data_IF_749727683463
#
_entry.id   IF_749727683463
#
_cell.length_a   1.000
_cell.length_b   1.000
_cell.length_c   1.000
_cell.angle_alpha   90.00
_cell.angle_beta   90.00
_cell.angle_gamma   90.00
#
_symmetry.space_group_name_H-M   'P 1'
#
loop_
_entity.id
_entity.type
_entity.pdbx_description
1 polymer ?
#
# COMPACT_ATOMS: atom_id res chain seq x y z
N UNK A 1 -21.29 57.53 100.99
CA UNK A 1 -22.30 58.05 100.47
C UNK A 1 -21.42 58.83 99.85
N UNK A 2 -21.46 58.42 97.78
CA UNK A 2 -22.65 57.86 97.40
C UNK A 2 -22.26 56.96 96.29
N UNK A 3 -21.69 55.83 96.31
CA UNK A 3 -21.48 54.95 95.07
C UNK A 3 -22.96 54.24 94.12
N UNK A 4 -23.33 55.30 93.36
CA UNK A 4 -24.28 55.34 92.55
C UNK A 4 -24.46 55.95 91.59
N UNK A 5 -23.21 56.42 90.89
CA UNK A 5 -23.20 57.20 89.46
C UNK A 5 -22.09 56.53 88.75
N UNK A 6 -21.89 54.96 88.22
CA UNK A 6 -20.90 54.30 87.97
C UNK A 6 -22.10 52.81 87.24
N UNK A 7 -23.35 53.06 87.41
CA UNK A 7 -23.61 51.65 86.59
C UNK A 7 -24.76 52.19 85.58
N UNK A 8 -24.81 53.59 84.94
CA UNK A 8 -25.79 53.56 83.92
C UNK A 8 -25.13 54.33 82.48
N UNK A 9 -23.78 54.38 82.49
CA UNK A 9 -22.95 54.60 81.36
C UNK A 9 -22.61 53.67 80.86
N UNK A 10 -22.84 52.35 81.06
CA UNK A 10 -22.40 51.36 79.61
C UNK A 10 -22.90 50.59 78.99
N UNK A 11 -24.44 50.86 79.42
CA UNK A 11 -25.26 50.51 78.44
C UNK A 11 -25.98 51.12 76.79
N UNK A 12 -24.93 52.10 76.80
CA UNK A 12 -25.41 52.58 75.35
C UNK A 12 -24.55 53.37 74.17
N UNK A 13 -23.46 51.94 74.60
CA UNK A 13 -22.61 52.39 73.15
C UNK A 13 -22.65 50.95 72.30
N UNK A 14 -23.55 49.83 72.47
CA UNK A 14 -23.58 48.55 72.06
C UNK A 14 -24.51 48.23 70.68
N UNK A 15 -25.41 49.24 70.14
CA UNK A 15 -26.55 48.58 69.85
C UNK A 15 -26.42 49.53 68.15
N UNK A 16 -25.38 50.61 67.55
CA UNK A 16 -25.25 50.41 66.31
C UNK A 16 -24.82 50.34 65.45
N UNK A 17 -23.70 49.68 65.91
CA UNK A 17 -22.16 48.82 65.10
C UNK A 17 -22.42 47.95 64.26
N UNK A 18 -24.07 46.65 64.94
CA UNK A 18 -23.68 45.48 64.56
C UNK A 18 -24.46 45.34 62.98
N UNK A 19 -25.60 46.14 62.46
CA UNK A 19 -26.15 46.05 62.10
C UNK A 19 -26.02 46.35 60.61
N UNK A 20 -24.86 47.20 60.02
CA UNK A 20 -23.87 47.74 58.80
C UNK A 20 -23.16 47.14 58.69
N UNK A 21 -22.50 46.52 59.25
CA UNK A 21 -21.69 45.20 59.46
C UNK A 21 -22.05 43.57 58.70
N UNK A 22 -23.39 43.47 59.38
CA UNK A 22 -23.97 42.55 59.36
C UNK A 22 -24.78 42.44 57.81
N UNK A 23 -25.45 43.77 57.28
CA UNK A 23 -25.75 43.87 55.69
C UNK A 23 -24.74 44.14 54.78
N UNK A 24 -23.41 44.54 54.99
CA UNK A 24 -22.37 44.05 54.04
C UNK A 24 -22.03 42.65 53.94
N UNK A 25 -22.09 41.78 55.17
CA UNK A 25 -22.28 40.19 54.41
C UNK A 25 -22.84 40.14 54.12
N UNK A 26 -24.14 40.02 54.18
CA UNK A 26 -25.65 39.33 53.27
C UNK A 26 -25.23 40.22 52.42
N UNK A 27 -24.86 41.31 52.05
CA UNK A 27 -24.55 41.84 50.81
C UNK A 27 -23.52 41.16 49.52
N UNK A 28 -22.20 40.71 50.11
CA UNK A 28 -21.17 39.62 50.05
C UNK A 28 -21.43 38.57 49.84
N UNK A 29 -22.43 37.69 50.88
CA UNK A 29 -22.75 35.97 50.51
C UNK A 29 -23.99 36.10 49.27
N UNK A 30 -24.46 37.32 48.86
CA UNK A 30 -25.80 37.57 47.71
C UNK A 30 -24.85 37.48 46.53
N UNK A 31 -23.86 38.36 46.21
CA UNK A 31 -22.92 38.46 45.13
C UNK A 31 -21.92 37.10 44.88
N UNK A 32 -21.74 36.43 46.18
CA UNK A 32 -21.17 34.95 45.98
C UNK A 32 -22.37 34.28 45.41
N UNK A 33 -22.68 33.94 45.90
CA UNK A 33 -24.18 33.10 45.40
C UNK A 33 -24.65 33.63 44.15
N UNK A 34 -24.69 34.49 43.45
CA UNK A 34 -24.84 34.87 42.03
C UNK A 34 -23.97 34.21 41.79
N UNK A 35 -22.42 35.10 41.51
CA UNK A 35 -21.45 34.65 40.92
C UNK A 35 -21.08 33.20 40.62
N UNK A 36 -21.37 31.99 41.76
CA UNK A 36 -21.57 30.79 41.36
C UNK A 36 -22.59 30.21 40.94
N UNK A 37 -23.78 30.97 40.94
CA UNK A 37 -24.87 30.67 39.82
C UNK A 37 -24.71 31.13 38.42
N UNK A 38 -24.25 32.18 38.45
CA UNK A 38 -23.63 32.53 36.42
C UNK A 38 -22.58 31.47 36.12
N UNK A 39 -21.50 31.09 36.75
CA UNK A 39 -20.92 30.37 36.68
C UNK A 39 -20.83 29.29 36.28
N UNK A 40 -22.21 29.00 36.91
CA UNK A 40 -22.70 27.14 36.84
C UNK A 40 -23.21 27.08 35.45
N UNK A 41 -24.27 28.41 35.06
CA UNK A 41 -24.57 28.67 33.79
C UNK A 41 -24.06 28.26 32.97
N UNK A 42 -22.67 29.07 33.10
CA UNK A 42 -21.69 29.56 31.69
C UNK A 42 -20.98 28.39 31.97
N UNK A 43 -21.19 27.35 32.75
CA UNK A 43 -20.53 25.66 33.10
C UNK A 43 -21.42 25.00 31.93
N UNK A 44 -22.71 24.95 32.40
CA UNK A 44 -23.80 24.12 31.63
C UNK A 44 -23.92 24.56 30.16
N UNK A 45 -23.66 25.95 30.09
CA UNK A 45 -24.03 26.63 28.65
C UNK A 45 -22.92 25.84 27.85
N UNK A 46 -21.26 25.95 28.49
CA UNK A 46 -20.19 25.61 27.37
C UNK A 46 -20.72 24.19 27.09
N UNK A 47 -21.32 23.18 28.01
CA UNK A 47 -21.02 21.86 28.01
C UNK A 47 -23.07 21.78 26.84
N UNK A 48 -23.48 22.59 26.98
CA UNK A 48 -24.44 22.33 25.60
C UNK A 48 -24.41 22.71 24.65
N UNK A 49 -23.39 23.80 24.55
CA UNK A 49 -22.37 24.31 22.84
C UNK A 49 -21.21 22.95 22.40
N UNK A 50 -20.57 22.14 23.71
CA UNK A 50 -19.88 21.16 23.06
C UNK A 50 -20.45 19.90 22.64
N UNK A 51 -21.48 19.62 22.42
CA UNK A 51 -22.28 18.19 22.22
C UNK A 51 -21.69 17.22 22.78
N UNK A 52 -21.90 17.00 24.01
CA UNK A 52 -21.17 16.36 24.97
C UNK A 52 -20.98 15.00 24.33
N UNK A 53 -19.68 14.49 23.66
CA UNK A 53 -19.41 12.90 23.82
C UNK A 53 -19.97 11.96 22.96
N UNK A 54 -21.48 11.80 22.93
CA UNK A 54 -22.70 10.69 22.87
C UNK A 54 -22.98 10.83 20.93
N UNK A 55 -23.05 12.09 20.32
CA UNK A 55 -22.91 11.95 18.93
C UNK A 55 -21.50 11.75 18.36
N UNK A 56 -20.04 12.36 18.79
CA UNK A 56 -19.07 11.32 18.50
C UNK A 56 -19.47 10.06 18.22
N UNK A 57 -19.63 9.17 19.65
CA UNK A 57 -19.66 7.82 19.61
C UNK A 57 -20.67 7.55 18.51
N UNK A 58 -22.23 8.10 18.50
CA UNK A 58 -22.66 7.48 17.31
C UNK A 58 -22.29 7.63 15.97
N UNK A 59 -21.68 8.70 16.03
CA UNK A 59 -20.75 8.79 14.47
C UNK A 59 -19.93 7.81 14.11
N UNK A 60 -19.05 7.35 15.00
CA UNK A 60 -18.08 6.39 15.30
C UNK A 60 -18.95 5.12 15.04
N UNK A 61 -20.13 4.94 15.27
CA UNK A 61 -20.57 3.35 15.68
C UNK A 61 -21.62 3.18 14.76
N UNK A 62 -21.91 4.35 13.11
CA UNK A 62 -22.40 4.41 12.19
C UNK A 62 -21.50 4.03 11.58
N UNK A 63 -20.23 4.44 11.42
CA UNK A 63 -18.94 4.42 10.75
C UNK A 63 -18.45 3.04 10.65
N UNK A 64 -18.38 2.67 11.47
CA UNK A 64 -18.11 1.34 12.30
C UNK A 64 -18.98 0.44 11.20
N UNK A 65 -20.10 0.47 11.63
CA UNK A 65 -20.96 -0.13 11.12
C UNK A 65 -21.23 -0.31 9.44
N UNK A 66 -20.95 0.97 8.42
CA UNK A 66 -21.10 0.95 7.13
C UNK A 66 -19.76 0.27 6.64
N UNK A 67 -18.58 0.38 7.46
CA UNK A 67 -17.40 -0.08 7.17
C UNK A 67 -17.21 -1.44 7.47
N UNK A 68 -17.82 -1.83 8.40
CA UNK A 68 -17.78 -3.71 8.52
C UNK A 68 -18.74 -4.19 7.72
N UNK A 69 -19.47 -3.38 7.23
CA UNK A 69 -20.96 -4.05 5.82
C UNK A 69 -20.35 -3.42 4.42
N UNK A 70 -19.38 -2.76 4.61
CA UNK A 70 -18.09 -2.23 3.17
C UNK A 70 -16.77 -3.83 3.21
N UNK A 71 -16.30 -3.83 4.43
CA UNK A 71 -15.69 -5.06 4.29
C UNK A 71 -16.33 -6.09 4.09
N UNK A 72 -17.82 -6.37 4.51
CA UNK A 72 -18.01 -8.10 4.32
C UNK A 72 -18.46 -7.70 2.75
N UNK A 73 -18.69 -6.97 2.39
CA UNK A 73 -19.21 -6.86 0.86
C UNK A 73 -17.86 -6.88 -0.01
N UNK A 74 -16.82 -7.01 0.16
CA UNK A 74 -15.29 -7.38 0.15
C UNK A 74 -14.99 -8.63 0.16
N UNK A 75 -15.06 -8.85 0.92
CA UNK A 75 -14.71 -10.39 1.48
C UNK A 75 -15.61 -11.69 0.50
N UNK A 76 -17.07 -10.99 0.31
CA UNK A 76 -18.06 -11.81 -0.16
C UNK A 76 -17.87 -11.83 -1.54
N UNK A 77 -17.48 -10.43 -2.18
CA UNK A 77 -16.29 -10.49 -3.82
C UNK A 77 -15.13 -11.04 -3.83
N UNK A 78 -14.77 -10.79 -2.55
CA UNK A 78 -13.28 -11.66 -2.95
C UNK A 78 -13.30 -13.47 -2.90
N UNK A 79 -14.45 -13.80 -2.12
CA UNK A 79 -14.94 -15.37 -2.07
C UNK A 79 -15.58 -15.37 -3.49
N UNK A 80 -16.37 -14.86 -4.15
CA UNK A 80 -17.22 -14.93 -5.36
C UNK A 80 -16.05 -14.92 -6.07
N UNK A 81 -14.69 -14.40 -6.27
CA UNK A 81 -13.91 -14.46 -7.66
C UNK A 81 -13.31 -15.43 -7.31
N UNK A 82 -12.60 -15.88 -6.60
CA UNK A 82 -11.77 -16.99 -5.87
C UNK A 82 -12.70 -17.93 -6.39
N UNK A 83 -13.78 -18.18 -5.96
CA UNK A 83 -15.26 -19.60 -6.75
C UNK A 83 -14.92 -19.43 -8.11
N UNK A 84 -15.39 -18.39 -8.88
CA UNK A 84 -14.69 -18.06 -10.31
C UNK A 84 -14.14 -18.65 -11.03
N UNK A 85 -12.27 -18.01 -10.33
CA UNK A 85 -11.17 -18.91 -10.26
C UNK A 85 -11.11 -20.41 -10.31
N UNK A 86 -11.90 -20.67 -9.38
CA UNK A 86 -11.58 -21.85 -8.98
C UNK A 86 -12.30 -22.96 -10.43
N UNK A 87 -13.27 -22.42 -10.67
CA UNK A 87 -14.96 -22.70 -11.35
C UNK A 87 -13.91 -22.75 -13.17
N UNK A 88 -13.03 -21.78 -13.45
CA UNK A 88 -12.25 -21.46 -14.37
C UNK A 88 -10.80 -22.85 -14.01
N UNK A 89 -10.19 -23.19 -13.32
CA UNK A 89 -9.07 -23.79 -13.50
C UNK A 89 -9.89 -25.30 -13.50
N UNK A 90 -11.14 -25.73 -13.12
CA UNK A 90 -11.45 -26.52 -13.43
C UNK A 90 -11.98 -27.12 -14.53
N UNK A 91 -12.68 -25.76 -15.36
CA UNK A 91 -12.90 -25.94 -16.74
C UNK A 91 -11.80 -26.19 -17.55
N UNK A 92 -10.70 -25.68 -17.13
CA UNK A 92 -9.06 -25.58 -17.73
C UNK A 92 -8.85 -27.30 -17.72
N UNK A 93 -8.86 -27.78 -16.61
CA UNK A 93 -8.52 -28.77 -16.56
C UNK A 93 -9.30 -30.07 -17.20
N UNK A 94 -10.28 -30.06 -17.15
CA UNK A 94 -10.91 -30.64 -18.06
C UNK A 94 -11.28 -30.53 -19.67
N UNK A 95 -10.84 -29.33 -20.13
CA UNK A 95 -10.28 -29.22 -21.32
C UNK A 95 -9.20 -29.51 -21.89
N UNK A 96 -7.75 -29.73 -20.87
CA UNK A 96 -6.37 -30.70 -20.85
C UNK A 96 -7.08 -31.81 -20.78
N UNK A 97 -7.66 -32.23 -20.16
CA UNK A 97 -7.83 -33.66 -20.04
C UNK A 97 -8.54 -34.18 -21.54
N UNK A 98 -9.28 -33.98 -21.61
CA UNK A 98 -9.89 -33.85 -23.36
C UNK A 98 -8.73 -33.42 -24.62
N UNK A 99 -7.99 -32.91 -24.58
CA UNK A 99 -6.86 -32.81 -25.31
C UNK A 99 -6.19 -33.93 -25.54
N UNK A 100 -5.69 -34.12 -23.80
CA UNK A 100 -4.77 -35.74 -23.86
C UNK A 100 -5.38 -37.09 -24.36
N UNK A 101 -6.89 -36.98 -24.11
CA UNK A 101 -7.34 -38.32 -24.84
C UNK A 101 -7.82 -38.08 -26.48
N UNK A 102 -7.53 -36.95 -26.97
CA UNK A 102 -7.50 -36.91 -28.94
C UNK A 102 -6.08 -36.53 -28.80
N UNK A 103 -5.28 -36.96 -28.77
CA UNK A 103 -3.72 -37.00 -28.95
C UNK A 103 -3.47 -38.86 -28.49
N UNK A 104 -4.26 -39.32 -27.55
CA UNK A 104 -4.13 -40.52 -27.97
C UNK A 104 -5.09 -41.25 -28.66
N UNK A 105 -5.92 -40.90 -29.11
CA UNK A 105 -6.73 -41.12 -30.03
C UNK A 105 -6.24 -40.87 -31.45
N UNK A 106 -5.39 -39.98 -31.42
CA UNK A 106 -4.95 -39.73 -33.18
C UNK A 106 -3.12 -40.84 -32.84
N UNK A 107 -2.61 -41.04 -31.88
CA UNK A 107 -1.77 -41.87 -31.53
C UNK A 107 -2.15 -43.28 -31.94
N UNK A 108 -3.61 -43.60 -31.65
CA UNK A 108 -3.93 -44.87 -32.16
C UNK A 108 -4.39 -44.93 -33.59
N UNK A 109 -4.97 -44.32 -34.12
CA UNK A 109 -5.16 -44.08 -35.45
C UNK A 109 -3.86 -44.08 -36.27
N UNK A 110 -2.77 -43.07 -35.74
CA UNK A 110 -1.35 -43.25 -36.48
C UNK A 110 -0.81 -44.98 -36.46
N UNK A 111 -1.21 -45.85 -35.27
CA UNK A 111 -0.73 -46.59 -35.33
C UNK A 111 -1.48 -48.09 -36.17
N UNK A 112 -2.64 -47.61 -36.53
CA UNK A 112 -3.99 -48.40 -37.13
C UNK A 112 -3.18 -47.78 -38.71
N UNK A 113 -3.10 -46.78 -39.10
CA UNK A 113 -2.45 -46.72 -40.21
C UNK A 113 -1.41 -47.09 -41.24
N UNK A 114 -0.50 -47.02 -39.85
CA UNK A 114 1.03 -47.69 -40.11
C UNK A 114 0.69 -49.28 -40.24
N UNK A 115 -0.69 -50.21 -39.39
CA UNK A 115 -0.16 -51.71 -39.77
C UNK A 115 -1.33 -51.63 -41.17
N UNK A 116 -2.02 -51.12 -41.83
CA UNK A 116 -2.72 -50.80 -42.40
C UNK A 116 -1.86 -50.41 -43.85
N UNK A 117 -1.35 -49.57 -43.26
CA UNK A 117 -0.02 -49.39 -44.81
C UNK A 117 0.84 -50.93 -44.76
N UNK A 118 1.39 -51.20 -43.73
CA UNK A 118 2.51 -52.45 -43.79
C UNK A 118 1.74 -53.87 -44.04
N UNK A 119 -0.23 -54.36 -43.97
CA UNK A 119 -0.45 -54.72 -44.32
C UNK A 119 -0.86 -54.71 -46.01
N UNK A 120 -1.10 -53.35 -46.43
CA UNK A 120 -1.54 -53.32 -47.96
C UNK A 120 0.41 -53.50 -48.61
N UNK A 121 1.11 -53.13 -48.19
CA UNK A 121 2.75 -53.76 -48.63
C UNK A 121 3.26 -55.21 -48.82
N UNK A 122 2.33 -56.07 -47.92
CA UNK A 122 2.17 -57.10 -47.99
C UNK A 122 1.40 -57.63 -49.24
N UNK A 123 0.23 -57.17 -49.87
CA UNK A 123 -0.66 -57.32 -50.93
C UNK A 123 0.59 -57.74 -52.18
N UNK A 124 0.63 -58.59 -52.79
CA UNK A 124 1.25 -58.74 -54.05
C UNK A 124 1.10 -57.37 -55.05
N UNK A 125 2.09 -56.46 -55.32
CA UNK A 125 2.17 -55.19 -55.69
C UNK A 125 2.00 -56.01 -57.41
N UNK A 126 1.12 -55.85 -58.59
CA UNK A 126 1.15 -55.08 -60.18
C UNK A 126 2.92 -54.29 -59.93
N UNK A 127 3.21 -55.14 -60.91
CA UNK A 127 4.94 -55.12 -61.31
C UNK A 127 5.32 -53.75 -61.12
N UNK A 128 6.48 -53.16 -61.15
CA UNK A 128 7.57 -52.35 -61.00
C UNK A 128 8.03 -51.85 -62.21
N UNK A 129 8.20 -50.23 -62.38
CA UNK A 129 8.77 -49.64 -62.98
C UNK A 129 10.41 -49.34 -62.71
N UNK A 130 11.01 -49.24 -63.54
CA UNK A 130 12.55 -49.31 -63.33
C UNK A 130 13.08 -48.67 -62.74
N UNK A 131 14.36 -49.71 -62.22
CA UNK A 131 15.25 -48.69 -60.86
C UNK A 131 15.93 -47.29 -60.90
N UNK A 132 15.58 -46.31 -60.26
CA UNK A 132 16.72 -45.29 -60.20
C UNK A 132 17.68 -45.72 -59.45
N UNK A 133 18.79 -45.19 -59.70
CA UNK A 133 20.00 -45.73 -58.97
C UNK A 133 19.94 -45.19 -57.13
N UNK A 134 20.64 -46.28 -56.26
CA UNK A 134 20.33 -46.05 -54.74
C UNK A 134 21.14 -45.10 -54.80
N UNK A 135 21.31 -43.77 -53.82
CA UNK A 135 22.41 -42.83 -52.97
C UNK A 135 23.52 -43.85 -52.26
N UNK A 136 23.99 -43.41 -51.92
CA UNK A 136 24.82 -44.87 -50.67
C UNK A 136 24.39 -44.39 -49.25
N UNK A 137 24.95 -45.34 -49.17
CA UNK A 137 24.00 -45.03 -47.08
C UNK A 137 25.20 -44.25 -46.51
N UNK A 138 23.91 -43.24 -46.02
CA UNK A 138 24.39 -42.09 -44.47
C UNK A 138 24.91 -42.71 -43.44
N UNK A 139 25.68 -42.34 -42.80
CA UNK A 139 26.44 -43.37 -41.73
C UNK A 139 25.34 -42.97 -40.40
N UNK A 140 25.22 -44.08 -39.13
CA UNK A 140 24.69 -44.80 -38.71
C UNK A 140 25.25 -43.48 -37.86
N UNK A 141 23.90 -42.69 -36.89
CA UNK A 141 23.78 -41.62 -35.50
C UNK A 141 24.99 -42.54 -34.71
N UNK A 142 25.50 -41.04 -34.28
CA UNK A 142 26.31 -41.75 -32.87
C UNK A 142 25.58 -41.45 -32.12
N UNK A 143 25.95 -42.38 -31.00
CA UNK A 143 24.32 -42.71 -29.42
C UNK A 143 24.54 -41.89 -29.13
N UNK A 144 23.27 -40.90 -28.65
CA UNK A 144 23.06 -39.92 -28.13
C UNK A 144 24.06 -40.05 -26.24
N UNK A 145 24.41 -38.80 -25.92
CA UNK A 145 25.09 -38.78 -24.80
C UNK A 145 24.11 -39.56 -23.71
N UNK A 146 24.30 -40.21 -22.61
CA UNK A 146 24.07 -40.53 -21.25
C UNK A 146 23.01 -39.29 -21.12
N UNK A 147 21.91 -39.14 -20.51
CA UNK A 147 21.70 -38.16 -19.44
C UNK A 147 21.91 -37.24 -18.50
N UNK A 148 22.66 -35.94 -18.43
CA UNK A 148 23.09 -34.85 -17.53
C UNK A 148 22.46 -35.76 -16.34
N UNK A 149 22.91 -36.18 -15.47
CA UNK A 149 22.66 -35.99 -14.03
C UNK A 149 21.45 -35.18 -13.72
N UNK A 150 19.85 -34.97 -13.72
CA UNK A 150 19.74 -33.99 -13.34
C UNK A 150 19.66 -33.01 -11.91
N UNK A 151 19.68 -31.62 -12.02
CA UNK A 151 20.45 -31.02 -10.97
C UNK A 151 19.63 -31.25 -9.55
N UNK A 152 20.16 -31.64 -8.77
CA UNK A 152 19.75 -32.29 -7.56
C UNK A 152 19.20 -30.42 -7.52
N UNK A 153 17.95 -30.64 -7.18
CA UNK A 153 17.26 -29.31 -7.19
C UNK A 153 17.64 -29.25 -5.20
N UNK A 154 18.68 -27.99 -5.58
CA UNK A 154 19.38 -27.72 -4.17
C UNK A 154 17.55 -27.32 -3.63
N UNK A 155 17.78 -27.61 -2.49
CA UNK A 155 16.86 -27.82 -1.77
C UNK A 155 17.08 -26.17 -1.24
N UNK A 156 16.13 -25.67 -1.88
CA UNK A 156 15.80 -24.09 -1.68
C UNK A 156 15.69 -23.66 -0.30
N UNK A 157 16.86 -23.22 1.22
CA UNK A 157 16.95 -23.08 1.77
C UNK A 157 15.85 -21.87 2.43
N UNK A 158 14.69 -22.36 2.66
CA UNK A 158 13.39 -21.39 2.54
C UNK A 158 13.78 -20.78 4.00
N UNK A 159 14.91 -21.43 4.77
CA UNK A 159 15.08 -20.55 6.34
C UNK A 159 16.28 -19.29 5.84
N UNK A 160 17.17 -19.30 4.49
CA UNK A 160 17.95 -18.56 4.14
C UNK A 160 17.13 -17.56 3.38
N UNK A 161 16.07 -17.94 2.84
CA UNK A 161 15.42 -17.07 1.86
C UNK A 161 14.73 -15.64 2.84
N UNK A 162 14.39 -16.16 3.71
CA UNK A 162 13.19 -15.96 4.98
C UNK A 162 14.33 -14.81 5.57
N UNK A 163 15.69 -14.84 5.75
CA UNK A 163 16.64 -14.68 6.21
C UNK A 163 17.13 -13.63 5.96
N UNK A 164 17.23 -13.76 4.06
CA UNK A 164 18.01 -13.20 3.20
C UNK A 164 17.28 -11.49 3.31
N UNK A 165 18.27 -10.44 3.50
CA UNK A 165 17.73 -8.92 4.04
C UNK A 165 17.21 -8.71 1.96
N UNK A 166 16.35 -7.91 2.37
CA UNK A 166 15.20 -7.58 0.79
C UNK A 166 16.76 -6.64 -0.03
N UNK A 167 15.74 -6.81 -1.21
CA UNK A 167 17.61 -6.78 -2.02
C UNK A 167 17.24 -4.88 -2.45
N UNK A 168 16.41 -4.66 -2.20
CA UNK A 168 16.38 -3.12 -1.94
C UNK A 168 16.52 -2.26 -0.60
N UNK A 169 16.89 -3.29 0.07
CA UNK A 169 16.69 -2.83 2.09
C UNK A 169 18.28 -1.85 1.70
N UNK A 170 19.50 -2.14 1.13
CA UNK A 170 20.77 -0.89 1.56
C UNK A 170 20.55 -0.01 0.41
N UNK A 171 20.04 0.08 -0.29
CA UNK A 171 19.09 1.69 -0.87
C UNK A 171 18.37 2.08 0.47
N UNK A 172 17.68 1.64 0.39
CA UNK A 172 16.65 2.06 1.46
C UNK A 172 17.65 2.84 3.24
N UNK A 173 18.36 2.07 3.99
CA UNK A 173 19.45 2.51 4.66
C UNK A 173 20.13 3.68 4.37
N UNK A 174 20.48 4.07 2.98
CA UNK A 174 21.31 4.91 2.45
C UNK A 174 20.29 6.25 2.21
N UNK A 175 19.16 5.89 2.00
CA UNK A 175 18.39 6.52 1.48
C UNK A 175 17.29 7.66 3.31
N UNK A 176 17.26 6.57 4.10
CA UNK A 176 17.19 7.29 5.06
C UNK A 176 17.73 8.02 5.50
N UNK A 177 19.00 7.85 5.71
CA UNK A 177 21.08 8.60 6.01
C UNK A 177 20.77 10.08 5.09
N UNK A 178 19.95 9.83 3.93
CA UNK A 178 19.91 11.21 3.22
C UNK A 178 19.20 12.02 3.24
N UNK A 179 17.50 11.41 4.13
CA UNK A 179 16.75 12.22 4.54
C UNK A 179 17.09 12.92 6.37
N UNK A 180 17.52 12.55 6.54
CA UNK A 180 18.05 13.06 7.77
C UNK A 180 19.13 14.05 7.79
N UNK A 181 19.89 14.37 6.96
CA UNK A 181 20.35 15.55 6.84
C UNK A 181 20.16 16.11 5.54
N UNK A 182 18.76 15.67 4.91
CA UNK A 182 18.08 16.46 3.79
C UNK A 182 18.29 17.91 4.30
N UNK A 183 18.50 18.94 3.09
CA UNK A 183 18.37 20.59 2.88
C UNK A 183 17.81 20.82 1.73
N UNK A 184 16.84 21.32 1.30
CA UNK A 184 15.85 21.57 -0.18
C UNK A 184 17.16 22.30 -0.67
N UNK A 185 17.50 23.51 0.07
CA UNK A 185 18.71 24.02 -0.68
C UNK A 185 19.78 23.78 -1.61
N UNK A 186 20.36 22.73 -1.11
CA UNK A 186 21.24 21.76 -2.26
C UNK A 186 20.53 20.15 -2.02
N UNK A 187 19.60 19.58 -2.47
CA UNK A 187 18.72 18.81 -2.77
C UNK A 187 19.18 18.41 -3.71
N UNK A 188 19.49 18.75 -4.78
CA UNK A 188 20.15 17.98 -5.86
C UNK A 188 21.90 17.56 -6.02
N UNK A 189 22.50 18.08 -5.26
CA UNK A 189 23.40 18.25 -4.72
C UNK A 189 23.73 16.92 -3.71
N UNK A 190 22.50 16.56 -2.65
CA UNK A 190 22.50 15.27 -1.84
C UNK A 190 22.02 14.25 -2.55
N UNK A 191 21.40 14.23 -3.54
CA UNK A 191 20.87 13.02 -4.20
C UNK A 191 21.20 12.65 -4.79
N UNK A 192 22.58 13.45 -5.68
CA UNK A 192 23.00 12.98 -6.86
C UNK A 192 24.08 11.86 -6.51
N UNK A 193 24.51 11.56 -5.41
CA UNK A 193 25.70 10.29 -4.84
C UNK A 193 24.98 9.40 -4.85
N UNK A 194 23.34 9.43 -4.54
CA UNK A 194 22.16 8.12 -3.93
C UNK A 194 22.36 7.62 -5.61
N UNK A 195 21.49 8.81 -6.35
CA UNK A 195 21.11 8.29 -7.98
C UNK A 195 22.51 7.67 -8.38
N UNK A 196 23.45 8.14 -8.56
CA UNK A 196 24.64 7.36 -9.26
C UNK A 196 24.98 6.02 -8.88
N UNK A 197 24.99 5.79 -7.45
CA UNK A 197 25.29 4.89 -6.51
C UNK A 197 24.58 3.71 -6.84
N UNK A 198 23.15 3.74 -7.08
CA UNK A 198 21.80 2.66 -7.63
C UNK A 198 21.59 2.69 -9.09
N UNK A 199 22.09 3.71 -9.77
CA UNK A 199 21.71 3.72 -10.59
C UNK A 199 20.36 4.21 -11.28
N UNK A 200 19.60 4.99 -10.06
CA UNK A 200 18.34 5.40 -10.03
C UNK A 200 17.54 5.77 -11.37
N UNK A 201 16.40 5.73 -11.56
CA UNK A 201 15.51 5.94 -13.13
C UNK A 201 14.71 7.19 -12.23
N UNK A 202 14.94 8.49 -12.89
CA UNK A 202 13.89 9.60 -12.19
C UNK A 202 12.68 9.66 -12.89
N UNK A 203 11.07 9.41 -12.26
CA UNK A 203 10.21 9.59 -12.69
C UNK A 203 9.20 9.90 -12.28
N UNK A 204 8.39 10.89 -13.31
CA UNK A 204 7.20 11.56 -12.89
C UNK A 204 5.97 11.44 -13.49
N UNK A 205 4.91 11.53 -12.47
CA UNK A 205 3.57 11.18 -12.84
C UNK A 205 2.95 12.16 -14.07
N UNK A 206 2.80 11.99 -15.13
CA UNK A 206 2.59 12.43 -16.35
C UNK A 206 0.76 12.68 -16.07
N UNK A 207 0.05 11.79 -15.26
CA UNK A 207 -1.29 11.75 -15.49
C UNK A 207 -2.03 11.07 -14.64
N UNK A 208 -2.26 11.44 -13.64
CA UNK A 208 -2.90 10.80 -12.43
C UNK A 208 -4.38 10.46 -12.56
N UNK A 209 -5.00 10.90 -13.61
CA UNK A 209 -6.47 10.79 -13.75
C UNK A 209 -6.49 9.83 -14.86
N UNK A 210 -5.44 9.13 -15.62
CA UNK A 210 -5.48 8.05 -16.47
C UNK A 210 -6.66 7.55 -16.29
N UNK A 211 -7.72 6.81 -17.10
CA UNK A 211 -8.25 5.49 -16.75
C UNK A 211 -7.85 4.29 -17.59
N UNK A 212 -7.57 3.29 -16.95
CA UNK A 212 -7.62 1.76 -18.32
C UNK A 212 -8.54 1.20 -17.86
N UNK A 213 -9.51 0.62 -17.97
CA UNK A 213 -10.73 -0.44 -18.35
C UNK A 213 -11.18 -0.18 -17.26
N UNK A 214 -11.58 1.28 -16.82
CA UNK A 214 -12.39 1.80 -15.97
C UNK A 214 -11.69 1.69 -14.34
N UNK A 215 -10.65 1.63 -14.31
CA UNK A 215 -9.82 1.67 -12.93
C UNK A 215 -8.82 2.83 -13.71
N UNK A 216 -8.31 3.90 -12.54
CA UNK A 216 -7.45 4.90 -12.36
C UNK A 216 -6.39 4.14 -12.03
N UNK A 217 -5.43 4.39 -13.56
CA UNK A 217 -4.00 3.64 -13.27
C UNK A 217 -3.21 4.82 -13.62
N UNK A 218 -2.64 5.62 -13.16
CA UNK A 218 -1.40 7.10 -13.03
C UNK A 218 -0.55 6.75 -13.97
N UNK A 219 -0.13 7.10 -15.22
CA UNK A 219 0.91 7.06 -15.84
C UNK A 219 2.17 8.09 -15.37
N UNK A 220 3.44 6.91 -15.56
CA UNK A 220 4.49 7.57 -15.04
C UNK A 220 5.38 7.63 -16.37
N UNK A 221 6.12 8.57 -16.30
CA UNK A 221 7.36 9.06 -17.62
C UNK A 221 8.81 9.25 -16.51
N UNK A 222 9.78 8.91 -17.56
CA UNK A 222 11.18 8.97 -17.29
C UNK A 222 11.69 10.40 -17.44
N UNK A 223 12.29 11.07 -16.44
CA UNK A 223 12.53 12.36 -16.79
C UNK A 223 14.11 12.02 -16.46
N UNK A 224 15.03 13.30 -16.90
CA UNK A 224 16.22 13.58 -16.43
C UNK A 224 16.73 14.94 -15.52
N UNK A 225 15.50 15.17 -15.23
CA UNK A 225 15.81 16.68 -13.94
C UNK A 225 15.12 16.73 -12.78
N UNK A 226 15.87 16.02 -11.84
CA UNK A 226 15.97 15.69 -10.35
C UNK A 226 14.88 16.41 -9.87
N UNK A 227 14.65 17.90 -10.04
CA UNK A 227 14.04 18.97 -9.69
C UNK A 227 12.85 19.01 -10.21
N UNK A 228 12.00 17.92 -10.96
CA UNK A 228 10.99 17.56 -11.58
C UNK A 228 10.64 15.85 -11.08
N UNK A 229 11.46 15.40 -10.95
CA UNK A 229 11.13 13.56 -10.58
C UNK A 229 10.83 13.49 -9.04
N UNK A 230 9.58 12.95 -9.32
CA UNK A 230 8.86 12.92 -8.25
C UNK A 230 9.56 11.48 -7.27
N UNK A 231 9.45 10.56 -8.35
CA UNK A 231 9.64 9.53 -7.93
C UNK A 231 10.90 9.22 -8.38
N UNK A 232 11.75 8.50 -7.53
CA UNK A 232 12.75 7.25 -8.40
C UNK A 232 12.82 5.60 -8.18
N UNK A 233 13.13 4.95 -8.90
CA UNK A 233 13.08 3.47 -9.28
C UNK A 233 14.51 3.43 -9.42
N UNK A 234 14.27 2.48 -8.79
CA UNK A 234 15.86 1.28 -8.39
C UNK A 234 16.01 0.05 -9.40
N UNK A 235 16.09 -0.31 -10.25
CA UNK A 235 16.04 -1.53 -10.73
C UNK A 235 16.90 -2.82 -9.94
N UNK A 236 15.74 -3.61 -10.32
CA UNK A 236 15.73 -4.70 -9.18
C UNK A 236 16.79 -5.88 -9.85
N UNK A 237 17.91 -6.35 -9.47
CA UNK A 237 18.92 -7.05 -9.35
C UNK A 237 18.62 -8.55 -10.05
N UNK A 238 18.46 -8.98 -11.41
CA UNK A 238 17.99 -10.99 -11.31
C UNK A 238 16.34 -10.65 -11.87
N UNK A 239 15.68 -9.22 -11.81
CA UNK A 239 14.06 -9.15 -12.20
C UNK A 239 14.32 -7.92 -13.32
N UNK A 240 14.27 -8.19 -14.91
CA UNK A 240 14.49 -7.92 -15.73
C UNK A 240 13.10 -6.83 -15.96
N UNK A 241 13.14 -5.71 -15.99
CA UNK A 241 12.07 -4.57 -15.89
C UNK A 241 11.32 -4.62 -14.50
N UNK A 242 11.61 -4.99 -13.60
CA UNK A 242 11.11 -5.05 -12.44
C UNK A 242 11.65 -3.72 -11.42
N UNK A 243 11.05 -3.11 -10.79
CA UNK A 243 11.89 -1.86 -10.17
C UNK A 243 11.04 -1.59 -8.50
N UNK A 244 11.60 -0.81 -7.90
CA UNK A 244 11.50 -0.60 -6.73
C UNK A 244 11.54 1.08 -6.29
N UNK A 245 10.64 1.86 -6.01
CA UNK A 245 10.09 2.72 -6.50
C UNK A 245 9.83 3.67 -5.11
N UNK A 246 10.65 4.47 -4.82
CA UNK A 246 10.79 5.13 -3.94
C UNK A 246 10.41 7.20 -3.91
N UNK A 247 9.39 7.72 -2.99
CA UNK A 247 9.53 8.92 -3.36
C UNK A 247 10.48 9.89 -3.05
N UNK A 248 10.90 10.85 -4.23
CA UNK A 248 11.69 11.73 -3.91
C UNK A 248 12.24 12.46 -2.73
N UNK A 249 13.10 13.22 -2.15
CA UNK A 249 13.32 13.72 -1.28
C UNK A 249 12.89 15.10 -1.30
N UNK A 250 13.59 15.64 -2.27
CA UNK A 250 13.10 17.04 -3.13
C UNK A 250 11.42 17.86 -2.59
N UNK A 251 10.51 17.11 -2.73
CA UNK A 251 9.99 17.63 -2.61
C UNK A 251 8.60 16.93 -1.05
N UNK A 252 8.02 17.94 -0.33
CA UNK A 252 7.20 17.71 0.70
C UNK A 252 6.00 16.67 0.10
N UNK A 253 5.28 15.64 1.09
CA UNK A 253 4.34 15.01 1.40
C UNK A 253 2.91 16.03 1.26
N UNK A 254 2.72 17.01 0.57
CA UNK A 254 1.57 17.88 0.47
C UNK A 254 -0.25 17.05 -0.32
N UNK A 255 -1.09 17.40 0.07
CA UNK A 255 -2.33 17.84 -0.65
C UNK A 255 -2.26 17.36 -1.98
N UNK A 256 -1.03 18.61 -2.89
CA UNK A 256 -1.17 18.46 -3.68
C UNK A 256 -1.07 16.77 -4.89
N UNK A 257 0.81 16.60 -4.24
CA UNK A 257 1.56 15.72 -4.00
C UNK A 257 0.23 14.02 -3.66
N UNK A 258 -0.75 14.33 -3.00
CA UNK A 258 -1.75 12.86 -2.37
C UNK A 258 -2.44 13.34 -3.58
N UNK A 259 -3.42 14.19 -4.17
CA UNK A 259 -4.62 14.45 -4.90
C UNK A 259 -4.21 13.80 -6.58
N UNK A 260 -2.87 14.92 -6.85
CA UNK A 260 -2.44 14.70 -8.58
C UNK A 260 -1.14 14.32 -9.01
N UNK A 261 -0.37 14.18 -7.86
CA UNK A 261 1.10 13.55 -8.04
C UNK A 261 1.10 11.87 -7.90
N UNK A 262 -0.15 11.49 -8.24
CA UNK A 262 0.24 9.64 -8.26
C UNK A 262 0.55 9.12 -7.21
N UNK A 263 0.94 9.73 -5.50
CA UNK A 263 1.22 9.07 -4.38
C UNK A 263 0.59 8.08 -3.80
N UNK A 264 -0.67 8.79 -3.49
CA UNK A 264 -2.02 8.23 -3.06
C UNK A 264 -2.24 6.55 -3.47
N UNK A 265 -1.88 6.46 -5.15
CA UNK A 265 -1.84 5.63 -5.88
C UNK A 265 -0.97 4.39 -5.59
N UNK A 266 0.54 5.07 -5.61
CA UNK A 266 2.05 4.66 -5.98
C UNK A 266 2.03 3.97 -3.97
N UNK A 267 1.44 4.59 -3.09
CA UNK A 267 2.15 4.20 -1.36
C UNK A 267 0.26 4.44 -0.79
N UNK A 268 0.56 3.55 -0.24
CA UNK A 268 -0.45 2.99 1.00
C UNK A 268 0.32 4.14 2.44
N UNK A 269 -0.71 4.71 2.75
CA UNK A 269 -0.15 5.90 4.09
C UNK A 269 -1.67 6.44 4.33
N UNK A 270 -0.80 6.75 5.97
CA UNK A 270 -1.99 7.47 6.48
C UNK A 270 -2.19 9.46 6.31
N UNK A 271 -1.98 9.25 5.07
CA UNK A 271 -2.38 10.94 5.00
C UNK A 271 -3.52 11.43 5.45
N UNK A 272 -3.61 12.41 6.04
CA UNK A 272 -4.14 13.68 6.11
C UNK A 272 -5.00 14.68 5.28
N UNK A 273 -5.82 14.89 5.40
CA UNK A 273 -5.74 16.38 4.13
C UNK A 273 -6.08 17.20 4.81
N UNK A 274 -5.33 18.29 3.91
CA UNK A 274 -4.36 19.51 4.41
C UNK A 274 -3.30 19.85 5.05
N UNK A 275 -2.55 18.64 5.69
CA UNK A 275 -1.34 18.31 6.10
C UNK A 275 -0.30 18.78 4.72
N UNK A 276 0.75 19.02 5.46
CA UNK A 276 2.45 18.42 4.52
C UNK A 276 3.27 17.47 5.54
N UNK A 277 3.81 17.03 4.75
CA UNK A 277 4.80 16.25 5.06
C UNK A 277 6.16 16.37 4.97
N UNK A 278 7.27 16.90 5.72
CA UNK A 278 8.22 17.16 5.38
C UNK A 278 9.27 15.78 5.39
N UNK A 279 9.06 15.36 6.20
CA UNK A 279 9.51 13.96 6.65
C UNK A 279 8.49 12.49 6.75
N UNK A 280 9.43 11.72 5.97
CA UNK A 280 8.25 10.20 5.78
C UNK A 280 9.41 9.32 5.69
N UNK A 281 8.94 8.11 6.31
CA UNK A 281 9.71 6.76 6.02
C UNK A 281 9.12 5.77 4.95
N UNK A 282 10.09 5.65 4.24
CA UNK A 282 9.39 4.15 3.28
C UNK A 282 9.61 2.92 4.27
N UNK A 283 8.96 2.37 4.56
CA UNK A 283 8.67 0.68 5.06
C UNK A 283 9.00 -0.12 4.20
N UNK A 284 8.28 0.54 3.22
CA UNK A 284 8.41 -0.65 1.78
C UNK A 284 8.66 -0.21 0.89
N UNK A 285 9.25 0.15 -0.62
CA UNK A 285 8.90 0.35 -1.74
C UNK A 285 8.02 0.12 -2.33
N UNK A 286 7.57 0.76 -3.28
CA UNK A 286 6.41 0.28 -4.37
C UNK A 286 7.31 -0.59 -5.38
N UNK A 287 6.46 -1.28 -5.77
CA UNK A 287 6.65 -2.15 -6.83
C UNK A 287 6.60 -1.78 -8.51
N UNK A 288 6.88 -1.29 -9.33
CA UNK A 288 6.72 -0.81 -10.80
C UNK A 288 7.34 -2.40 -11.59
N UNK A 289 6.65 -2.31 -13.06
CA UNK A 289 7.21 -3.27 -13.64
C UNK A 289 6.90 -2.11 -15.03
N UNK A 290 7.76 -2.24 -15.89
CA UNK A 290 7.98 -1.38 -17.42
C UNK A 290 7.86 -2.86 -18.60
N UNK A 291 6.82 -2.47 -18.73
CA UNK A 291 5.76 -3.24 -20.24
C UNK A 291 5.78 -2.17 -21.18
N UNK A 292 5.98 -2.40 -22.21
CA UNK A 292 6.05 -1.80 -23.75
C UNK A 292 6.01 -0.25 -23.19
N UNK A 293 7.12 0.08 -22.99
CA UNK A 293 7.62 1.58 -22.23
C UNK A 293 6.88 2.27 -21.51
N UNK A 294 5.68 1.27 -20.66
CA UNK A 294 4.40 1.82 -19.94
C UNK A 294 4.96 1.33 -18.21
N UNK A 295 5.29 2.16 -17.67
CA UNK A 295 5.21 1.70 -16.24
C UNK A 295 3.71 1.38 -15.59
N UNK A 296 3.86 0.24 -14.51
CA UNK A 296 2.98 -0.22 -13.96
C UNK A 296 3.04 -0.62 -12.78
N UNK A 297 2.19 0.09 -12.22
CA UNK A 297 2.11 -0.01 -10.07
C UNK A 297 1.62 -1.37 -10.20
N UNK A 298 2.86 -3.13 -9.91
CA UNK A 298 2.51 -3.96 -9.58
C UNK A 298 1.98 -4.20 -7.95
N UNK A 299 2.84 -3.55 -6.97
CA UNK A 299 2.21 -3.37 -5.43
C UNK A 299 2.65 -2.12 -4.91
N UNK A 300 1.37 -1.74 -4.30
CA UNK A 300 1.88 -0.13 -3.76
C UNK A 300 2.61 -0.67 -2.27
N UNK A 301 3.31 0.85 -2.14
CA UNK A 301 4.67 0.51 -1.25
C UNK A 301 4.19 1.18 -0.19
N UNK A 302 4.49 0.98 1.09
CA UNK A 302 3.81 1.41 2.43
C UNK A 302 5.01 2.60 3.24
N UNK A 303 4.08 3.97 2.98
CA UNK A 303 5.22 5.05 3.53
C UNK A 303 4.78 5.41 5.21
N UNK A 304 5.18 5.86 6.17
CA UNK A 304 5.00 6.41 7.70
C UNK A 304 5.65 8.15 7.70
N UNK A 305 4.17 8.76 7.56
CA UNK A 305 4.21 10.13 7.64
C UNK A 305 4.55 10.23 8.97
N UNK A 306 5.70 11.51 8.92
CA UNK A 306 6.04 11.86 10.24
C UNK A 306 5.23 13.30 10.89
N UNK A 307 5.04 13.76 11.39
CA UNK A 307 4.46 14.95 11.81
C UNK A 307 5.93 15.44 12.01
N UNK A 308 5.99 16.98 11.36
CA UNK A 308 7.11 18.13 12.12
C UNK A 308 6.36 18.78 13.61
#
# INVERSE_FOLDING_TARGET
METEAAASAAQAVGFIHPMMADVMTLLSFVLVVASVAIAGVATHYAWRQTGGTVDVIEGHVSWLRTEAERLSAEIQASVAKDSQTAIQVAGLKEQVQGFDARLQALEEQAKQLAADMEELRLLPAAAPPPPVPEPEPEPEPEPAPAPEPEPEEDEIDLDALLESKPIWQDLLDDYHALRETFSPERGAELCQPLIEKYALHLLICSDHAATENGKTMPKFESVEDINEATFWAYDIPGQPNDFAVIPSPMFPYDQKMHDEAGMKETFATRYETGKSYDKLVVDMPALFSLRKDKWHIEQPGLLKLIES
#
